data_IF_030011323229
#
_entry.id   IF_030011323229
#
_cell.length_a   1.000
_cell.length_b   1.000
_cell.length_c   1.000
_cell.angle_alpha   90.00
_cell.angle_beta   90.00
_cell.angle_gamma   90.00
#
_symmetry.space_group_name_H-M   'P 1'
#
loop_
_entity.id
_entity.type
_entity.pdbx_description
1 polymer ?
#
# COMPACT_ATOMS: atom_id res chain seq x y z
N UNK A 1 -3.26 17.20 -7.00
CA UNK A 1 -4.26 16.96 -6.13
C UNK A 1 -3.37 15.89 -5.13
N UNK A 2 -3.14 16.22 -4.05
CA UNK A 2 -2.06 15.52 -3.30
C UNK A 2 -2.42 15.42 -1.64
N UNK A 3 -3.02 14.19 -1.25
CA UNK A 3 -3.07 13.96 0.46
C UNK A 3 -4.64 13.99 1.09
N UNK A 4 -5.28 15.21 0.13
CA UNK A 4 -6.27 15.03 0.55
C UNK A 4 -7.70 14.16 0.04
N UNK A 5 -7.36 14.03 -1.56
CA UNK A 5 -8.19 12.86 -2.49
C UNK A 5 -8.47 11.55 -1.81
N UNK A 6 -7.33 11.46 -0.60
CA UNK A 6 -6.82 9.98 -0.33
C UNK A 6 -8.21 9.69 0.99
N UNK A 7 -8.99 8.53 0.08
CA UNK A 7 -10.05 7.61 1.43
C UNK A 7 -9.23 7.70 2.44
N UNK A 8 -10.06 6.95 3.34
CA UNK A 8 -9.83 7.03 4.93
C UNK A 8 -9.34 5.65 5.06
N UNK A 9 -9.63 4.81 3.98
CA UNK A 9 -8.86 3.32 3.37
C UNK A 9 -7.46 3.50 2.97
N UNK A 10 -6.78 4.38 2.44
CA UNK A 10 -5.76 4.65 1.67
C UNK A 10 -4.49 5.57 2.56
N UNK A 11 -5.26 6.45 3.10
CA UNK A 11 -4.35 6.40 4.56
C UNK A 11 -4.61 5.38 5.41
N UNK A 12 -4.70 4.65 5.91
CA UNK A 12 -4.67 3.32 6.51
C UNK A 12 -3.70 2.38 5.93
N UNK A 13 -4.14 2.14 4.14
CA UNK A 13 -2.76 1.12 3.40
C UNK A 13 -1.40 2.18 3.97
N UNK A 14 -1.32 3.16 3.52
CA UNK A 14 0.02 4.08 3.81
C UNK A 14 0.51 3.79 5.18
N UNK A 15 -0.43 4.21 6.13
CA UNK A 15 0.23 4.18 7.77
C UNK A 15 1.14 2.90 7.80
N UNK A 16 -0.02 1.22 7.63
CA UNK A 16 0.67 0.08 7.28
C UNK A 16 1.29 -0.10 6.56
N UNK A 17 1.89 0.35 5.35
CA UNK A 17 2.93 0.17 4.80
C UNK A 17 4.11 1.19 5.19
N UNK A 18 4.16 1.98 6.04
CA UNK A 18 5.09 2.52 6.65
C UNK A 18 5.30 2.17 8.25
N UNK A 19 4.79 1.78 8.54
CA UNK A 19 4.87 1.02 9.81
C UNK A 19 5.66 -0.12 10.04
N UNK A 20 5.41 -0.63 8.77
CA UNK A 20 5.92 -2.09 8.70
C UNK A 20 6.90 -2.21 6.93
N UNK A 21 7.53 -3.22 7.07
CA UNK A 21 8.67 -3.05 6.69
C UNK A 21 8.24 -4.35 5.46
N UNK A 22 8.02 -3.50 4.39
CA UNK A 22 7.27 -4.78 3.06
C UNK A 22 8.34 -4.68 1.77
N UNK A 23 9.81 -4.22 2.48
CA UNK A 23 10.91 -4.20 1.65
C UNK A 23 11.89 -5.46 1.71
N UNK A 24 11.60 -5.85 3.01
CA UNK A 24 12.58 -6.53 3.61
C UNK A 24 11.03 -8.28 3.57
N UNK A 25 9.85 -7.91 3.87
CA UNK A 25 8.78 -8.85 3.70
C UNK A 25 7.68 -8.59 2.26
N UNK A 26 7.70 -10.11 2.02
CA UNK A 26 6.71 -9.80 0.60
C UNK A 26 4.98 -9.72 0.78
N UNK A 27 4.83 -8.30 0.07
CA UNK A 27 3.57 -7.43 0.25
C UNK A 27 2.55 -8.64 -0.54
N UNK A 28 0.91 -8.68 0.54
CA UNK A 28 0.32 -9.45 0.16
C UNK A 28 -1.30 -8.45 0.50
N UNK A 29 -2.23 -7.86 -1.12
CA UNK A 29 -3.06 -7.86 -0.61
C UNK A 29 -4.23 -8.18 0.04
N UNK A 30 -4.05 -9.28 0.14
CA UNK A 30 -4.75 -10.41 1.12
C UNK A 30 -4.65 -10.28 2.35
N UNK A 31 -3.31 -9.88 3.17
CA UNK A 31 -2.79 -9.94 4.09
C UNK A 31 -2.88 -8.57 4.76
N UNK A 32 -2.90 -7.72 3.89
CA UNK A 32 -3.45 -6.36 4.11
C UNK A 32 -4.74 -5.68 3.84
N UNK A 33 -5.64 -6.21 3.49
CA UNK A 33 -7.15 -6.39 3.80
C UNK A 33 -7.68 -7.42 4.83
N UNK A 34 -7.19 -8.17 5.57
CA UNK A 34 -7.78 -9.12 6.64
C UNK A 34 -6.90 -8.24 7.92
N UNK A 35 -5.83 -7.59 7.83
CA UNK A 35 -4.80 -6.52 8.57
C UNK A 35 -5.50 -5.30 9.48
N UNK A 36 -6.31 -4.90 7.87
CA UNK A 36 -6.68 -3.42 7.61
C UNK A 36 -8.41 -3.84 7.99
N UNK A 37 -8.81 -4.76 8.11
CA UNK A 37 -10.36 -5.48 7.94
C UNK A 37 -11.08 -4.48 6.83
N UNK A 38 -10.47 -4.51 5.63
CA UNK A 38 -10.76 -3.79 4.58
C UNK A 38 -11.24 -4.57 3.60
N UNK A 39 -11.79 -4.50 2.28
CA UNK A 39 -12.07 -5.61 1.11
C UNK A 39 -10.78 -5.52 0.29
N UNK A 40 -10.29 -6.54 -0.37
CA UNK A 40 -9.16 -6.36 -1.37
C UNK A 40 -9.47 -5.04 -2.56
N UNK A 41 -10.71 -5.81 -3.04
CA UNK A 41 -11.03 -4.06 -3.80
C UNK A 41 -10.07 -2.51 -3.65
N UNK A 42 -10.86 -2.13 -1.77
CA UNK A 42 -10.38 -1.30 -1.57
C UNK A 42 -8.69 -1.14 -1.46
N UNK A 43 -7.73 -2.26 -1.24
CA UNK A 43 -6.83 -2.04 -0.77
C UNK A 43 -6.22 -2.43 -2.22
N UNK A 44 -6.70 -2.45 -3.39
CA UNK A 44 -5.90 -2.67 -4.63
C UNK A 44 -5.94 -0.52 -4.96
N UNK A 45 -7.54 -0.57 -4.65
CA UNK A 45 -7.80 1.25 -5.38
C UNK A 45 -6.97 2.16 -4.56
N UNK A 46 -6.59 2.32 -3.08
CA UNK A 46 -5.53 2.68 -1.94
C UNK A 46 -4.24 2.28 -3.07
N UNK A 47 -3.75 0.98 -3.37
CA UNK A 47 -2.49 1.02 -3.41
C UNK A 47 -2.14 2.25 -4.98
N UNK A 48 -2.99 2.11 -5.87
CA UNK A 48 -3.45 2.46 -7.37
C UNK A 48 -3.41 4.14 -6.80
N UNK A 49 -4.13 4.66 -5.73
CA UNK A 49 -4.19 6.27 -5.80
C UNK A 49 -2.55 6.69 -4.94
N UNK A 50 -2.31 5.72 -4.07
CA UNK A 50 -0.88 5.89 -3.20
C UNK A 50 0.12 6.07 -4.44
N UNK A 51 -0.03 5.02 -5.53
CA UNK A 51 0.99 5.17 -5.92
C UNK A 51 1.02 6.13 -7.55
N UNK A 52 0.18 6.76 -7.38
CA UNK A 52 -0.09 7.55 -8.54
C UNK A 52 -0.02 9.22 -7.91
N UNK A 53 -0.49 9.23 -6.78
CA UNK A 53 -0.11 10.96 -5.73
C UNK A 53 0.78 11.10 -5.05
N UNK A 54 2.01 9.36 -4.42
CA UNK A 54 2.51 9.41 -3.50
C UNK A 54 3.54 8.93 -4.43
N UNK A 55 4.14 8.82 -5.90
CA UNK A 55 4.81 7.83 -6.40
C UNK A 55 6.34 7.96 -5.97
N UNK A 56 6.92 9.06 -5.03
CA UNK A 56 7.71 9.46 -5.08
C UNK A 56 8.32 9.23 -3.37
N UNK A 57 7.21 8.88 -3.03
CA UNK A 57 6.56 7.82 -1.37
C UNK A 57 6.93 6.74 -1.48
N UNK A 58 6.49 5.91 -2.54
CA UNK A 58 6.17 4.55 -2.44
C UNK A 58 6.89 3.85 -4.07
N UNK A 59 7.95 2.68 -3.27
CA UNK A 59 8.65 2.14 -4.25
C UNK A 59 7.64 0.43 -4.66
N UNK A 60 7.06 0.32 -5.74
CA UNK A 60 6.64 -1.21 -5.56
C UNK A 60 7.89 -2.13 -6.47
N UNK A 61 8.13 -3.27 -6.29
CA UNK A 61 9.36 -4.01 -6.81
C UNK A 61 8.99 -5.71 -6.71
N UNK A 62 8.50 -6.21 -7.80
CA UNK A 62 8.34 -7.32 -8.04
C UNK A 62 10.06 -8.23 -8.25
N UNK A 63 10.11 -9.01 -6.95
CA UNK A 63 10.92 -10.66 -6.74
C UNK A 63 10.75 -11.09 -6.10
N UNK A 64 11.15 -12.64 -6.63
CA UNK A 64 10.86 -13.51 -6.46
C UNK A 64 9.72 -14.51 -6.19
N UNK A 65 8.70 -14.00 -7.00
CA UNK A 65 7.41 -14.11 -7.32
C UNK A 65 6.52 -13.09 -6.29
N UNK A 66 7.20 -12.19 -5.84
CA UNK A 66 6.29 -11.46 -4.44
C UNK A 66 6.49 -10.25 -4.75
N UNK A 67 5.39 -9.66 -4.89
CA UNK A 67 4.99 -8.25 -4.20
C UNK A 67 6.21 -7.67 -3.40
N UNK A 68 7.02 -6.36 -3.51
CA UNK A 68 7.23 -5.82 -2.39
C UNK A 68 7.04 -4.24 -2.77
N UNK A 69 6.57 -3.56 -1.36
CA UNK A 69 6.48 -2.30 -1.34
C UNK A 69 7.41 -1.33 -0.39
N UNK A 70 8.20 -0.56 -1.13
CA UNK A 70 8.79 0.47 0.57
C UNK A 70 7.84 1.47 0.50
N UNK A 71 7.61 1.92 1.66
CA UNK A 71 6.62 3.61 1.91
C UNK A 71 7.96 4.12 2.56
N UNK A 72 8.07 5.40 2.30
CA UNK A 72 9.12 6.13 2.70
C UNK A 72 8.10 7.54 3.25
#
# INVERSE_FOLDING_TARGET
>A
MAYSDLSPADLKVYDYLRGNDFVAKPWSTAKAAKTLKLKPEQVYEALSNIAHYMRSNIHIHYRDGALRIAAE
#
